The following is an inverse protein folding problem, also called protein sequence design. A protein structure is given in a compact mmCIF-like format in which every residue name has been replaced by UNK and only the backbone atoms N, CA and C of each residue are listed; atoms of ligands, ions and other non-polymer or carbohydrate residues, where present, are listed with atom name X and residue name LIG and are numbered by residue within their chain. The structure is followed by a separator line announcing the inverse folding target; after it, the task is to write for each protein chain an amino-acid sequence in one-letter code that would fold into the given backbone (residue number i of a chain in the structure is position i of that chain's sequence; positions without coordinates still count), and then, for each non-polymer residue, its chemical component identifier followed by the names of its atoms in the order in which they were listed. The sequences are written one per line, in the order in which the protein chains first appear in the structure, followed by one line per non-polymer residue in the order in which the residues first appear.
data_IF_636825649217
#
_entry.id   IF_636825649217
#
_cell.length_a   1.000
_cell.length_b   1.000
_cell.length_c   1.000
_cell.angle_alpha   90.00
_cell.angle_beta   90.00
_cell.angle_gamma   90.00
#
_symmetry.space_group_name_H-M   'P 1'
#
loop_
_entity.id
_entity.type
_entity.pdbx_description
1 polymer ?
#
# COMPACT_ATOMS: atom_id res chain seq x y z
N UNK A 1 -10.64 0.40 9.09
CA UNK A 1 -9.75 -0.35 8.19
C UNK A 1 -8.41 -0.19 8.71
N UNK A 2 -6.80 -0.96 8.16
CA UNK A 2 -6.05 -0.49 8.94
C UNK A 2 -5.35 -0.04 7.24
N UNK A 3 -4.48 0.97 7.14
CA UNK A 3 -3.70 1.77 5.92
C UNK A 3 -2.07 0.91 6.16
N UNK A 4 -1.36 0.23 5.50
CA UNK A 4 0.42 0.04 5.44
C UNK A 4 0.06 0.56 4.48
N UNK A 5 1.69 1.94 4.70
CA UNK A 5 1.65 3.01 3.77
C UNK A 5 3.12 3.11 4.03
N UNK A 6 4.09 3.36 2.52
CA UNK A 6 5.48 3.71 2.60
C UNK A 6 5.77 4.91 1.30
N UNK A 7 6.36 5.66 1.88
CA UNK A 7 7.06 7.15 0.59
C UNK A 7 6.19 7.79 0.62
N UNK A 8 6.42 8.45 -0.60
CA UNK A 8 5.76 10.01 -0.60
C UNK A 8 4.52 9.71 -1.34
N UNK A 9 4.59 8.44 -2.76
CA UNK A 9 3.24 8.02 -2.91
C UNK A 9 2.25 7.91 -2.23
N UNK A 10 2.36 6.69 -1.26
CA UNK A 10 1.95 6.36 -0.23
C UNK A 10 1.21 7.89 0.83
N UNK A 11 1.85 8.46 1.15
CA UNK A 11 1.60 9.44 1.74
C UNK A 11 0.47 10.69 1.24
N UNK A 12 0.95 10.99 -0.13
CA UNK A 12 -0.06 11.62 -1.43
C UNK A 12 -1.59 10.67 -1.23
N UNK A 13 -1.42 9.49 -1.20
CA UNK A 13 -2.84 8.70 -1.48
C UNK A 13 -3.41 8.67 0.19
N UNK A 14 -2.61 8.99 1.35
CA UNK A 14 -2.98 8.88 2.66
C UNK A 14 -3.53 10.41 2.78
N UNK A 15 -3.07 11.59 2.29
CA UNK A 15 -3.30 12.56 2.65
C UNK A 15 -5.08 12.72 2.16
N UNK A 16 -5.12 12.44 1.40
CA UNK A 16 -6.63 12.02 0.26
C UNK A 16 -7.62 11.11 1.29
N UNK A 17 -7.07 10.23 1.67
CA UNK A 17 -7.84 9.33 2.55
C UNK A 17 -8.38 9.84 3.90
N UNK A 18 -6.95 10.44 4.75
CA UNK A 18 -7.35 11.12 5.72
C UNK A 18 -8.76 12.33 5.67
N UNK A 19 -8.41 13.32 4.58
CA UNK A 19 -9.57 14.19 3.99
C UNK A 19 -10.83 13.67 4.40
N UNK A 20 -11.11 12.69 3.38
CA UNK A 20 -12.11 12.24 2.68
C UNK A 20 -13.01 10.97 3.57
N UNK A 21 -12.21 9.92 4.55
CA UNK A 21 -12.21 9.12 5.43
C UNK A 21 -11.91 8.86 6.78
N UNK A 22 -11.71 9.64 7.36
CA UNK A 22 -10.82 9.91 8.63
C UNK A 22 -11.38 8.90 9.52
N UNK A 23 -12.89 8.67 9.45
CA UNK A 23 -13.26 8.19 10.56
C UNK A 23 -13.10 5.97 10.43
N UNK A 24 -13.22 6.35 9.26
CA UNK A 24 -12.95 4.51 8.77
C UNK A 24 -11.65 4.39 9.11
N UNK A 25 -10.70 4.89 9.60
CA UNK A 25 -8.85 4.65 10.07
C UNK A 25 -8.91 4.22 10.97
N UNK A 26 -8.75 2.85 11.85
CA UNK A 26 -8.59 2.30 12.89
C UNK A 26 -7.23 1.93 13.07
N UNK A 27 -6.48 2.15 11.86
CA UNK A 27 -4.99 2.10 12.43
C UNK A 27 -3.79 2.40 11.23
N UNK A 28 -2.74 3.19 11.29
CA UNK A 28 -1.86 3.27 10.03
C UNK A 28 -0.86 2.71 10.38
N UNK A 29 -0.17 1.58 9.71
CA UNK A 29 1.08 1.20 9.87
C UNK A 29 2.15 1.72 8.69
N UNK A 30 3.56 2.27 9.79
CA UNK A 30 4.35 2.53 9.21
C UNK A 30 6.03 1.60 9.15
N UNK A 31 7.21 2.09 8.09
CA UNK A 31 8.02 1.45 8.24
C UNK A 31 8.63 2.28 8.95
N UNK A 32 9.64 1.76 9.96
CA UNK A 32 10.63 2.25 10.94
C UNK A 32 11.32 3.90 10.08
N UNK A 33 11.37 3.61 8.86
CA UNK A 33 12.07 4.52 8.08
C UNK A 33 11.58 5.74 7.86
N UNK A 34 10.37 5.97 7.82
CA UNK A 34 9.39 6.52 7.02
C UNK A 34 9.12 7.83 8.50
N UNK A 35 10.04 8.95 8.52
CA UNK A 35 10.07 9.72 9.25
C UNK A 35 9.07 11.21 8.72
N UNK A 36 8.94 11.01 7.72
CA UNK A 36 8.03 12.22 6.69
C UNK A 36 6.68 11.92 6.98
N UNK A 37 6.08 10.31 6.94
CA UNK A 37 4.54 9.85 7.21
C UNK A 37 4.34 10.29 8.47
N UNK A 38 5.08 9.87 9.47
CA UNK A 38 4.92 9.88 10.76
C UNK A 38 4.46 11.38 11.56
N UNK A 39 5.37 12.15 11.18
CA UNK A 39 5.17 13.51 11.22
C UNK A 39 4.16 14.19 10.98
N UNK A 40 3.74 13.76 9.75
CA UNK A 40 2.40 14.45 8.87
C UNK A 40 1.43 13.75 10.04
N UNK A 41 1.30 12.32 9.99
CA UNK A 41 0.70 11.75 11.13
C UNK A 41 0.06 12.12 12.32
N UNK A 42 1.00 12.37 13.39
CA UNK A 42 1.29 12.99 14.71
C UNK A 42 0.45 14.29 14.71
N UNK A 43 0.00 15.41 13.69
CA UNK A 43 -0.49 16.44 13.67
C UNK A 43 -2.23 16.12 12.83
N UNK A 44 -2.52 14.80 12.55
CA UNK A 44 -4.09 14.71 11.86
C UNK A 44 -4.68 13.37 12.63
N UNK A 45 -3.59 12.68 13.40
CA UNK A 45 -4.29 11.17 14.16
C UNK A 45 -3.84 11.21 15.65
N UNK A 46 -4.59 10.72 16.10
CA UNK A 46 -4.31 10.70 17.85
C UNK A 46 -3.14 9.47 17.62
N UNK A 47 -2.16 9.50 18.36
CA UNK A 47 -1.04 8.43 19.06
C UNK A 47 -1.42 6.94 18.38
N UNK A 48 -2.32 6.36 19.25
CA UNK A 48 -2.56 5.53 19.30
C UNK A 48 -3.00 4.64 17.75
N UNK A 49 -3.52 5.52 16.89
CA UNK A 49 -3.64 4.76 15.83
C UNK A 49 -2.48 4.56 14.41
N UNK A 50 -1.64 4.73 15.24
CA UNK A 50 -0.14 5.08 14.11
C UNK A 50 0.59 3.91 14.91
N UNK A 51 1.14 2.87 14.09
CA UNK A 51 1.87 1.65 14.54
C UNK A 51 2.97 1.34 13.68
N UNK A 52 4.10 1.22 14.14
CA UNK A 52 5.55 0.61 13.40
C UNK A 52 5.34 -0.39 13.34
N UNK A 53 5.61 -0.48 11.95
CA UNK A 53 5.66 -1.85 11.79
C UNK A 53 7.23 -2.94 12.45
N UNK A 54 6.51 -3.96 12.52
CA UNK A 54 7.68 -5.10 13.34
C UNK A 54 7.14 -6.49 13.02
N UNK A 55 8.63 -7.07 12.86
CA UNK A 55 8.04 -8.63 12.63
C UNK A 55 8.71 -9.56 13.81
N UNK A 56 7.37 -9.17 14.67
CA UNK A 56 6.69 -9.60 15.62
C UNK A 56 5.62 -10.72 16.10
N UNK A 57 5.39 -11.96 17.04
CA UNK A 57 4.11 -11.77 17.28
C UNK A 57 3.60 -10.86 17.83
N UNK A 58 3.61 -9.50 18.71
CA UNK A 58 3.09 -8.82 19.57
C UNK A 58 2.46 -8.22 18.41
N UNK A 59 3.60 -7.29 17.17
CA UNK A 59 2.51 -6.80 16.15
C UNK A 59 1.41 -7.58 15.60
N UNK A 60 1.72 -8.86 15.21
CA UNK A 60 0.39 -9.54 14.81
C UNK A 60 -0.74 -10.00 16.04
N UNK A 61 -0.64 -9.44 17.05
CA UNK A 61 -1.69 -9.80 18.22
C UNK A 61 -2.18 -8.43 18.35
N UNK A 62 -1.67 -7.16 18.27
CA UNK A 62 -2.05 -5.87 18.31
C UNK A 62 -2.82 -6.05 17.15
N UNK A 63 -2.50 -6.47 15.63
CA UNK A 63 -3.59 -6.02 14.66
C UNK A 63 -4.36 -6.61 14.39
N UNK A 64 -4.85 -7.84 15.18
CA UNK A 64 -5.92 -9.05 15.32
C UNK A 64 -6.75 -7.96 16.37
N UNK A 65 -5.99 -7.49 17.60
CA UNK A 65 -7.17 -6.66 18.48
C UNK A 65 -7.54 -5.47 18.20
N UNK A 66 -7.57 -5.07 17.04
CA UNK A 66 -8.11 -4.00 16.24
C UNK A 66 -9.56 -4.85 15.79
N UNK A 67 -9.35 -5.61 15.29
CA UNK A 67 -10.29 -6.32 14.57
C UNK A 67 -11.03 -5.79 13.25
N UNK A 68 -9.70 -5.51 11.86
CA UNK A 68 -10.06 -5.13 10.80
C UNK A 68 -11.07 -5.77 9.87
N UNK A 69 -11.60 -4.86 9.46
CA UNK A 69 -12.00 -5.23 8.11
C UNK A 69 -11.38 -5.48 7.09
N UNK A 70 -10.51 -4.68 6.86
CA UNK A 70 -9.67 -4.63 5.37
C UNK A 70 -8.17 -3.94 5.57
N UNK A 71 -7.15 -4.36 5.41
CA UNK A 71 -6.05 -3.97 5.01
C UNK A 71 -5.88 -3.53 3.83
N UNK A 72 -5.42 -2.40 3.54
CA UNK A 72 -4.73 -1.57 2.37
C UNK A 72 -3.53 -1.03 2.17
N UNK A 73 -2.63 -2.03 1.17
CA UNK A 73 -1.42 -1.76 1.05
C UNK A 73 -1.25 -0.82 0.15
N UNK A 74 -0.72 0.38 0.50
CA UNK A 74 -0.53 1.46 -0.20
C UNK A 74 0.94 2.04 -0.13
N UNK A 75 1.64 1.79 -1.60
CA UNK A 75 3.04 1.91 -1.78
C UNK A 75 3.78 1.34 -0.74
N UNK A 76 3.11 -0.39 -0.55
CA UNK A 76 3.87 -1.06 0.54
C UNK A 76 5.58 -1.46 0.07
N UNK A 77 6.13 -1.73 0.86
CA UNK A 77 7.94 -1.89 0.00
C UNK A 77 7.93 -3.82 0.57
N UNK A 78 6.90 -4.05 1.83
CA UNK A 78 7.20 -5.73 2.26
C UNK A 78 5.70 -6.54 2.10
N UNK A 79 6.37 -7.44 1.94
CA UNK A 79 5.52 -8.60 1.72
C UNK A 79 4.47 -9.24 3.14
N UNK A 80 3.70 -9.36 2.79
CA UNK A 80 3.20 -9.82 3.82
C UNK A 80 2.47 -10.68 4.06
N UNK A 81 3.01 -11.96 5.22
CA UNK A 81 2.96 -13.48 4.88
C UNK A 81 1.41 -13.71 5.23
N UNK A 82 0.90 -15.20 4.59
CA UNK A 82 0.19 -15.85 5.04
C UNK A 82 -1.01 -15.73 6.53
N UNK A 83 -0.13 -15.40 7.52
CA UNK A 83 -1.07 -15.11 8.79
C UNK A 83 -1.32 -13.67 8.81
N UNK A 84 -0.50 -12.86 8.53
CA UNK A 84 -0.93 -11.22 8.50
C UNK A 84 -2.17 -11.23 7.45
N UNK A 85 -2.27 -11.68 6.13
CA UNK A 85 -3.25 -11.41 4.66
C UNK A 85 -4.53 -11.95 5.34
N UNK A 86 -4.82 -13.04 6.61
CA UNK A 86 -5.95 -13.42 6.89
C UNK A 86 -6.29 -13.03 8.37
N UNK A 87 -5.84 -11.80 8.95
CA UNK A 87 -6.32 -11.18 9.68
C UNK A 87 -7.47 -10.33 9.59
N UNK A 88 -8.00 -9.70 8.49
CA UNK A 88 -8.75 -9.07 7.93
C UNK A 88 -10.06 -9.64 7.76
N UNK A 89 -11.14 -9.30 8.09
CA UNK A 89 -12.03 -9.92 7.81
C UNK A 89 -12.66 -10.20 6.10
N UNK A 90 -12.71 -9.02 5.24
CA UNK A 90 -12.86 -8.66 3.94
C UNK A 90 -11.68 -8.98 3.28
N UNK A 91 -10.30 -9.38 3.72
CA UNK A 91 -8.89 -9.38 3.27
C UNK A 91 -8.37 -8.03 2.50
N UNK A 92 -7.38 -8.40 2.26
CA UNK A 92 -6.61 -7.16 2.20
C UNK A 92 -6.26 -6.58 0.37
N UNK A 93 -6.57 -5.30 0.49
CA UNK A 93 -6.34 -4.95 -0.84
C UNK A 93 -4.75 -4.10 -0.95
N UNK A 94 -4.27 -4.33 -2.67
CA UNK A 94 -2.68 -3.72 -2.66
C UNK A 94 -3.27 -3.28 -4.03
N UNK A 95 -2.02 -1.83 -3.89
CA UNK A 95 -1.44 -0.96 -5.06
C UNK A 95 -0.99 -1.44 -5.34
N UNK A 96 -0.81 -1.89 -7.03
CA UNK A 96 0.44 -2.25 -7.44
C UNK A 96 0.56 -0.73 -9.11
N UNK A 97 2.01 -1.02 -9.13
CA UNK A 97 2.22 0.53 -10.10
C UNK A 97 2.78 -0.10 -11.30
N UNK A 98 1.94 -1.12 -12.06
CA UNK A 98 2.04 -1.69 -12.97
C UNK A 98 0.44 -2.32 -13.78
N UNK A 99 0.36 -2.42 -14.97
CA UNK A 99 -0.75 -2.92 -15.54
C UNK A 99 -0.64 -4.64 -15.60
N UNK A 100 -1.22 -4.81 -14.62
CA UNK A 100 -1.47 -6.47 -14.39
C UNK A 100 -1.94 -7.31 -15.29
N UNK A 101 -1.47 -8.34 -15.70
CA UNK A 101 -0.66 -9.16 -14.94
C UNK A 101 0.72 -8.80 -15.77
N UNK A 102 1.47 -7.85 -15.98
CA UNK A 102 2.40 -7.72 -16.30
C UNK A 102 3.34 -6.91 -15.38
N UNK A 103 4.25 -7.17 -15.20
CA UNK A 103 5.39 -6.48 -14.64
C UNK A 103 5.34 -6.94 -12.80
N UNK A 104 4.68 -8.00 -12.45
CA UNK A 104 4.46 -8.76 -10.97
C UNK A 104 5.98 -8.62 -10.36
N UNK A 105 6.05 -8.35 -9.11
CA UNK A 105 6.91 -8.27 -7.64
C UNK A 105 7.43 -6.49 -7.88
N UNK A 106 8.66 -6.29 -7.95
CA UNK A 106 9.29 -5.45 -7.69
C UNK A 106 9.95 -4.44 -8.61
N UNK A 107 9.78 -3.69 -8.47
CA UNK A 107 10.32 -2.18 -9.81
C UNK A 107 9.80 -2.39 -10.66
N UNK A 108 8.48 -2.72 -10.72
CA UNK A 108 7.61 -2.60 -11.88
C UNK A 108 7.71 -1.39 -12.94
N UNK A 109 7.61 -0.32 -12.98
CA UNK A 109 8.31 0.77 -13.59
C UNK A 109 9.37 0.59 -14.25
N UNK A 110 10.73 0.27 -13.72
CA UNK A 110 11.78 0.04 -14.42
C UNK A 110 11.48 -1.04 -15.17
N UNK A 111 11.29 -2.12 -15.11
CA UNK A 111 10.89 -3.40 -16.15
C UNK A 111 9.89 -2.63 -17.39
N UNK A 112 8.74 -1.76 -17.48
CA UNK A 112 7.77 -1.48 -18.11
C UNK A 112 8.59 -1.04 -18.91
N UNK A 113 9.62 0.16 -18.30
CA UNK A 113 10.39 1.13 -19.30
C UNK A 113 11.27 0.38 -20.13
N UNK A 114 12.18 -0.68 -19.45
CA UNK A 114 13.15 -1.09 -20.22
C UNK A 114 12.96 -1.92 -21.37
N UNK A 115 11.62 -2.77 -21.00
CA UNK A 115 10.97 -3.74 -22.44
C UNK A 115 9.64 -2.85 -23.25
N UNK A 116 9.54 -1.48 -23.06
CA UNK A 116 8.89 -0.91 -23.76
C UNK A 116 7.19 -1.15 -23.76
N UNK A 117 7.07 -2.07 -22.31
CA UNK A 117 5.65 -2.52 -22.40
C UNK A 117 4.70 -1.63 -21.99
N UNK A 118 3.72 -2.59 -21.35
CA UNK A 118 2.28 -2.14 -21.20
C UNK A 118 2.80 -0.93 -19.76
N UNK A 119 1.88 0.36 -19.69
CA UNK A 119 2.27 1.01 -17.92
C UNK A 119 0.91 0.91 -17.52
N UNK A 120 1.14 1.39 -16.62
CA UNK A 120 -0.12 1.93 -15.47
C UNK A 120 -0.42 1.37 -14.06
N UNK A 121 -1.81 1.31 -13.79
CA UNK A 121 -1.57 0.99 -12.01
C UNK A 121 -2.86 -0.26 -12.34
N UNK A 122 -2.89 -0.61 -10.86
CA UNK A 122 -3.89 -1.73 -10.42
C UNK A 122 -3.92 -1.93 -9.07
N UNK A 123 -5.12 -2.37 -9.04
CA UNK A 123 -5.66 -2.17 -7.44
C UNK A 123 -6.01 -4.05 -7.54
N UNK A 124 -5.96 -4.46 -6.36
CA UNK A 124 -5.82 -6.08 -6.65
C UNK A 124 -6.56 -6.87 -5.12
N UNK A 125 -6.76 -7.61 -5.27
CA UNK A 125 -6.92 -8.57 -4.19
C UNK A 125 -5.67 -8.89 -3.80
N UNK A 126 -4.51 -9.03 -2.52
CA UNK A 126 -3.47 -9.25 -2.26
C UNK A 126 -3.41 -10.71 -2.04
N UNK A 127 -3.02 -12.12 -2.18
CA UNK A 127 -2.67 -12.58 -2.37
C UNK A 127 -1.23 -13.47 -1.76
N UNK A 128 -0.90 -14.98 -1.22
CA UNK A 128 0.32 -15.56 -1.08
C UNK A 128 1.12 -15.50 -2.29
N UNK A 129 0.80 -15.69 -3.65
CA UNK A 129 1.34 -15.39 -4.61
C UNK A 129 1.89 -14.20 -5.50
N UNK A 130 2.97 -13.16 -5.33
CA UNK A 130 3.13 -12.34 -5.28
C UNK A 130 2.07 -11.36 -6.69
N UNK A 131 1.09 -10.23 -6.77
CA UNK A 131 0.68 -10.08 -8.18
C UNK A 131 -0.05 -10.25 -8.56
N UNK A 132 -0.89 -11.61 -7.59
CA UNK A 132 -1.82 -12.85 -8.65
C UNK A 132 -3.00 -12.80 -8.00
N UNK A 133 -3.20 -12.02 -7.31
CA UNK A 133 -4.86 -11.89 -6.73
C UNK A 133 -5.92 -11.32 -7.55
N UNK A 134 -7.54 -11.79 -7.37
CA UNK A 134 -8.15 -10.85 -8.02
C UNK A 134 -7.68 -9.42 -7.64
N UNK A 135 -7.96 -8.69 -9.74
CA UNK A 135 -8.36 -7.83 -10.14
C UNK A 135 -9.81 -7.13 -10.16
N UNK A 136 -9.56 -5.92 -9.27
CA UNK A 136 -10.47 -5.23 -8.67
C UNK A 136 -10.62 -4.06 -9.50
N UNK A 137 -9.46 -3.08 -10.26
CA UNK A 137 -9.11 -2.15 -11.19
C UNK A 137 -7.88 -1.73 -11.52
N UNK A 138 -8.45 -1.52 -12.94
CA UNK A 138 -6.63 -1.13 -13.60
C UNK A 138 -7.09 0.47 -14.32
N UNK A 139 -5.66 0.64 -14.59
CA UNK A 139 -5.71 1.79 -15.62
C UNK A 139 -4.38 1.30 -16.30
N UNK A 140 -4.79 1.37 -17.56
CA UNK A 140 -3.44 1.74 -18.83
C UNK A 140 -3.33 3.25 -18.41
N UNK A 141 -1.90 3.55 -18.52
CA UNK A 141 -1.27 5.06 -18.62
C UNK A 141 -0.76 5.00 -20.37
N UNK A 142 -1.30 5.71 -21.36
CA UNK A 142 -0.70 5.65 -22.90
C UNK A 142 0.54 6.33 -23.12
N UNK A 143 1.10 7.28 -22.80
CA UNK A 143 2.37 8.09 -22.73
C UNK A 143 2.88 8.15 -21.16
N UNK A 144 4.31 7.53 -21.38
CA UNK A 144 5.44 7.83 -20.07
C UNK A 144 6.14 9.43 -20.37
N UNK A 145 5.75 10.21 -19.72
CA UNK A 145 6.57 11.15 -20.32
C UNK A 145 8.22 10.60 -19.71
N UNK A 146 8.96 10.28 -20.03
CA UNK A 146 10.56 9.98 -19.70
C UNK A 146 11.00 11.36 -18.77
N UNK A 147 10.83 12.39 -19.31
CA UNK A 147 11.48 13.70 -18.89
C UNK A 147 10.89 14.52 -17.24
N UNK A 148 9.59 13.57 -17.17
CA UNK A 148 9.38 13.67 -15.74
C UNK A 148 10.27 13.05 -14.69
N UNK A 149 10.70 13.40 -13.74
CA UNK A 149 11.02 12.51 -12.09
C UNK A 149 9.98 11.79 -11.93
N UNK A 150 10.22 9.88 -11.73
CA UNK A 150 9.63 9.23 -11.58
C UNK A 150 8.39 9.23 -10.81
N UNK A 151 8.78 10.38 -9.67
CA UNK A 151 7.99 10.73 -8.67
C UNK A 151 6.87 11.46 -8.66
N UNK A 152 6.55 11.69 -10.28
CA UNK A 152 5.44 12.64 -10.35
C UNK A 152 4.04 11.58 -11.12
N UNK A 153 4.53 10.37 -11.45
CA UNK A 153 3.47 9.50 -11.66
C UNK A 153 2.73 8.83 -10.92
#
# INVERSE_FOLDING_TARGET
MIFFVDGIIGLNILKFLIKNFKKDIQAIVLTKSDILIKNYLKKKLHKSKIITWEKSNNFQKKLISINPNKFFLLWWPLILKKNLLKIPKYGTINTHPSYLPHYKGRDPNFWSILNNGPYGVTIHKASIKIDSGNIIFKKKINKIDYTIDGQKL
#
